data_IF_915485215026
#
_entry.id   IF_915485215026
#
_cell.length_a   1.000
_cell.length_b   1.000
_cell.length_c   1.000
_cell.angle_alpha   90.00
_cell.angle_beta   90.00
_cell.angle_gamma   90.00
#
_symmetry.space_group_name_H-M   'P 1'
#
loop_
_entity.id
_entity.type
_entity.pdbx_description
1 polymer ?
#
# COMPACT_ATOMS: atom_id res chain seq x y z
N UNK A 1 -19.60 -22.19 9.19
CA UNK A 1 -18.79 -20.72 9.55
C UNK A 1 -17.82 -20.90 10.11
N UNK A 2 -16.65 -21.19 9.46
CA UNK A 2 -15.25 -20.92 10.17
C UNK A 2 -15.26 -19.32 10.52
N UNK A 3 -14.83 -18.61 11.49
CA UNK A 3 -14.91 -17.60 11.82
C UNK A 3 -13.25 -17.62 11.51
N UNK A 4 -12.42 -16.42 10.57
CA UNK A 4 -11.34 -16.19 10.69
C UNK A 4 -11.05 -15.55 11.95
N UNK A 5 -10.03 -16.30 12.72
CA UNK A 5 -9.26 -15.33 13.84
C UNK A 5 -8.51 -14.80 12.86
N UNK A 6 -8.37 -13.11 13.24
CA UNK A 6 -7.46 -12.25 12.97
C UNK A 6 -6.78 -12.35 14.06
N UNK A 7 -5.61 -13.26 13.95
CA UNK A 7 -4.32 -12.97 15.02
C UNK A 7 -3.56 -11.47 14.85
N UNK A 8 -4.14 -10.18 15.47
CA UNK A 8 -4.01 -9.24 15.60
C UNK A 8 -2.74 -9.20 16.71
N UNK A 9 -1.67 -10.07 16.53
CA UNK A 9 -0.83 -9.53 17.01
C UNK A 9 0.05 -8.53 16.63
N UNK A 10 0.13 -7.54 17.22
CA UNK A 10 0.06 -6.08 17.65
C UNK A 10 1.74 -6.14 17.98
N UNK A 11 2.30 -6.70 17.00
CA UNK A 11 3.75 -6.36 16.75
C UNK A 11 3.74 -5.36 15.54
N UNK A 12 4.86 -4.11 15.95
CA UNK A 12 5.14 -3.25 14.65
C UNK A 12 6.00 -4.04 13.56
N UNK A 13 4.39 -3.96 12.09
CA UNK A 13 4.97 -4.64 10.98
C UNK A 13 5.85 -3.66 10.37
N UNK A 14 7.02 -3.83 9.94
CA UNK A 14 7.38 -2.49 9.34
C UNK A 14 7.45 -3.61 8.14
N UNK A 15 6.55 -1.86 7.40
CA UNK A 15 6.17 -1.86 6.29
C UNK A 15 7.25 -0.95 5.46
N UNK A 16 7.88 -2.07 4.23
CA UNK A 16 8.65 -1.33 3.41
C UNK A 16 7.73 -0.31 1.87
N UNK A 17 7.77 0.90 1.70
CA UNK A 17 6.92 1.49 0.84
C UNK A 17 8.33 1.48 -0.73
N UNK A 18 7.87 2.16 -1.84
CA UNK A 18 8.38 1.82 -2.88
C UNK A 18 7.59 3.35 -3.70
N UNK A 19 7.95 4.28 -4.36
CA UNK A 19 7.53 5.40 -4.85
C UNK A 19 8.30 5.21 -6.51
N UNK A 20 6.89 5.22 -7.62
CA UNK A 20 6.92 4.59 -8.88
C UNK A 20 6.87 6.48 -9.16
N UNK A 21 7.59 6.55 -10.85
CA UNK A 21 7.25 7.28 -11.88
C UNK A 21 7.01 6.71 -12.46
N UNK A 22 5.71 6.14 -13.61
CA UNK A 22 5.95 5.53 -14.78
C UNK A 22 5.19 5.84 -15.90
N UNK A 23 5.98 6.28 -16.92
CA UNK A 23 5.91 6.83 -17.66
C UNK A 23 5.41 5.80 -19.30
N UNK A 24 4.13 6.21 -20.14
CA UNK A 24 3.37 5.31 -20.93
C UNK A 24 3.89 6.29 -22.48
N UNK A 25 3.40 5.92 -23.16
CA UNK A 25 3.08 6.55 -25.12
C UNK A 25 4.15 7.16 -25.49
N UNK A 26 5.73 6.47 -25.16
CA UNK A 26 6.75 7.22 -25.67
C UNK A 26 7.07 8.85 -25.06
N UNK A 27 6.46 8.77 -23.90
CA UNK A 27 6.99 10.28 -23.09
C UNK A 27 5.49 10.87 -22.64
N UNK A 28 4.50 10.55 -23.36
CA UNK A 28 3.58 11.49 -23.09
C UNK A 28 2.41 11.72 -22.48
N UNK A 29 2.10 10.23 -21.12
CA UNK A 29 1.45 10.14 -20.02
C UNK A 29 2.33 9.99 -19.39
N UNK A 30 2.32 10.78 -18.04
CA UNK A 30 3.48 9.77 -17.07
C UNK A 30 2.40 10.06 -15.25
N UNK A 31 2.36 9.04 -14.40
CA UNK A 31 2.12 9.16 -13.22
C UNK A 31 2.62 8.20 -12.40
N UNK A 32 2.56 9.35 -10.95
CA UNK A 32 3.29 8.41 -9.69
C UNK A 32 2.45 7.44 -9.11
N UNK A 33 2.89 6.38 -8.77
CA UNK A 33 2.42 5.02 -8.25
C UNK A 33 3.41 4.89 -6.60
N UNK A 34 2.30 4.85 -5.22
CA UNK A 34 3.04 4.20 -4.30
C UNK A 34 2.74 2.94 -3.88
N UNK A 35 3.66 1.98 -3.57
CA UNK A 35 3.53 0.90 -3.15
C UNK A 35 3.85 0.49 -1.80
N UNK A 36 3.12 -0.35 -0.91
CA UNK A 36 3.20 -0.50 0.38
C UNK A 36 3.21 -1.74 0.96
N UNK A 37 4.61 -2.61 1.14
CA UNK A 37 4.39 -3.98 1.21
C UNK A 37 4.95 -4.37 2.69
N UNK A 38 4.20 -5.82 3.39
CA UNK A 38 4.78 -6.15 3.81
C UNK A 38 5.53 -7.73 3.45
N UNK A 39 6.71 -7.68 3.80
CA UNK A 39 7.33 -8.78 3.34
C UNK A 39 7.21 -10.06 3.57
N UNK A 40 6.42 -10.23 4.57
CA UNK A 40 5.50 -11.39 5.96
C UNK A 40 4.62 -11.54 5.12
N UNK A 41 4.29 -10.78 4.43
CA UNK A 41 2.67 -11.08 3.99
C UNK A 41 2.11 -10.64 2.24
N UNK A 42 2.77 -10.69 1.47
CA UNK A 42 2.81 -10.38 -0.05
C UNK A 42 1.03 -10.46 -0.30
N UNK A 43 0.55 -11.71 -0.12
CA UNK A 43 -1.13 -11.62 0.09
C UNK A 43 -2.13 -10.56 0.51
N UNK A 44 -1.03 -9.81 1.44
CA UNK A 44 -1.97 -9.27 2.14
C UNK A 44 -2.43 -7.75 1.93
N UNK A 45 -4.00 -7.36 1.74
CA UNK A 45 -4.60 -6.21 1.34
C UNK A 45 -4.16 -5.29 1.88
N UNK A 46 -4.34 -3.78 1.65
CA UNK A 46 -4.23 -2.63 2.36
C UNK A 46 -5.85 -1.93 2.28
N UNK A 47 -6.32 -2.40 3.31
CA UNK A 47 -8.00 -1.86 3.57
C UNK A 47 -7.76 -0.14 4.24
N UNK A 48 -8.13 0.80 2.82
CA UNK A 48 -8.00 2.51 3.31
C UNK A 48 -9.10 2.42 3.89
N UNK A 49 -9.63 3.34 4.70
CA UNK A 49 -10.82 3.45 5.86
C UNK A 49 -11.18 4.72 5.19
N UNK A 50 -10.13 5.65 4.96
CA UNK A 50 -9.73 6.99 4.57
C UNK A 50 -8.52 7.29 3.37
N UNK A 51 -8.75 7.46 2.27
CA UNK A 51 -7.96 7.49 1.27
C UNK A 51 -8.02 9.39 1.42
N UNK A 52 -6.77 9.84 1.79
CA UNK A 52 -6.40 11.30 1.96
C UNK A 52 -5.60 11.11 0.78
N UNK A 53 -5.62 12.65 0.37
CA UNK A 53 -4.50 13.29 -0.87
C UNK A 53 -3.38 13.26 -0.02
N UNK A 54 -2.08 12.87 -0.56
CA UNK A 54 -1.01 13.24 -0.09
C UNK A 54 -0.81 14.91 0.67
N UNK A 55 -1.44 15.96 0.01
CA UNK A 55 -1.50 17.36 0.32
C UNK A 55 -2.04 17.57 2.03
N UNK A 56 -3.23 15.93 1.86
CA UNK A 56 -4.03 16.31 3.12
C UNK A 56 -3.50 15.35 4.39
N UNK A 57 -2.25 14.91 3.93
CA UNK A 57 -1.24 13.76 5.24
C UNK A 57 -0.07 14.64 5.90
N UNK A 58 -0.42 15.88 5.65
CA UNK A 58 0.67 16.50 6.19
C UNK A 58 0.70 16.99 7.99
#
# INVERSE_FOLDING_TARGET
MTRTDVDTTDRPVSLSSRAYRITLDDGRETFDALEICDEQRPEAYLMSDTVRSLDAMR
#
